data_IF_812173873707
#
_entry.id   IF_812173873707
#
_cell.length_a   1.000
_cell.length_b   1.000
_cell.length_c   1.000
_cell.angle_alpha   90.00
_cell.angle_beta   90.00
_cell.angle_gamma   90.00
#
_symmetry.space_group_name_H-M   'P 1'
#
loop_
_entity.id
_entity.type
_entity.pdbx_description
1 polymer ?
#
# COMPACT_ATOMS: atom_id res chain seq x y z
N UNK A 1 20.10 1.46 -1.66
CA UNK A 1 18.52 0.96 -2.35
C UNK A 1 18.61 0.62 -3.70
N UNK A 2 17.89 -0.34 -3.98
CA UNK A 2 17.55 -1.10 -4.70
C UNK A 2 15.85 -1.58 -5.39
N UNK A 3 15.35 -1.27 -6.23
CA UNK A 3 14.28 -1.60 -6.66
C UNK A 3 14.07 -2.89 -7.73
N UNK A 4 13.14 -3.62 -7.11
CA UNK A 4 13.18 -5.08 -8.46
C UNK A 4 11.82 -5.43 -8.01
N UNK A 5 11.22 -6.14 -8.82
CA UNK A 5 9.78 -6.84 -8.55
C UNK A 5 10.06 -8.02 -7.51
N UNK A 6 8.61 -8.01 -6.68
CA UNK A 6 8.83 -9.24 -5.63
C UNK A 6 9.00 -10.61 -6.68
N UNK A 7 8.81 -11.75 -5.47
CA UNK A 7 9.31 -13.06 -5.75
C UNK A 7 8.62 -13.60 -4.55
N UNK A 8 8.21 -15.34 -5.25
CA UNK A 8 7.37 -16.11 -4.15
C UNK A 8 8.07 -15.62 -2.88
N UNK A 9 9.44 -16.12 -2.94
CA UNK A 9 10.48 -15.94 -1.91
C UNK A 9 10.33 -14.70 -0.64
N UNK A 10 10.15 -13.73 -1.01
CA UNK A 10 9.93 -12.78 -0.48
C UNK A 10 8.33 -12.43 0.23
N UNK A 11 7.48 -13.46 0.82
CA UNK A 11 6.42 -13.55 0.70
C UNK A 11 6.25 -13.25 2.74
N UNK A 12 7.36 -13.84 3.27
CA UNK A 12 7.36 -14.13 4.66
C UNK A 12 8.22 -12.67 5.03
N UNK A 13 9.15 -12.00 4.21
CA UNK A 13 9.50 -10.47 4.28
C UNK A 13 8.46 -9.53 4.19
N UNK A 14 7.51 -9.68 3.08
CA UNK A 14 6.86 -8.60 3.24
C UNK A 14 5.55 -9.04 4.30
N UNK A 15 5.40 -10.31 4.78
CA UNK A 15 4.28 -10.20 5.37
C UNK A 15 4.93 -9.53 7.22
N UNK A 16 6.19 -10.01 7.91
CA UNK A 16 6.80 -9.54 8.63
C UNK A 16 6.90 -7.81 8.69
N UNK A 17 6.90 -7.08 7.44
CA UNK A 17 7.24 -5.52 7.37
C UNK A 17 5.90 -5.55 7.13
N UNK A 18 4.74 -5.90 6.94
CA UNK A 18 3.34 -5.46 6.88
C UNK A 18 3.07 -5.47 8.34
N UNK A 19 3.13 -6.21 9.14
CA UNK A 19 3.06 -6.49 10.48
C UNK A 19 3.73 -5.11 11.52
N UNK A 20 4.85 -4.76 10.86
CA UNK A 20 5.59 -3.81 11.57
C UNK A 20 4.87 -2.46 11.42
N UNK A 21 4.58 -1.77 10.02
CA UNK A 21 3.88 -1.28 9.56
C UNK A 21 2.67 -0.55 10.43
N UNK A 22 1.51 -1.62 10.17
CA UNK A 22 0.33 -1.95 10.65
C UNK A 22 0.41 -1.85 11.97
N UNK A 23 0.91 -1.90 13.02
CA UNK A 23 1.25 -2.00 14.20
C UNK A 23 1.71 -0.39 14.60
N UNK A 24 2.82 -0.30 13.83
CA UNK A 24 3.54 0.64 14.23
C UNK A 24 2.43 2.34 14.22
N UNK A 25 1.95 2.14 12.99
CA UNK A 25 0.80 3.39 13.15
C UNK A 25 -0.52 3.03 13.77
N UNK A 26 -0.94 1.79 13.36
CA UNK A 26 -2.44 1.86 14.35
C UNK A 26 -2.46 1.68 15.98
N UNK A 27 -1.80 1.10 16.22
CA UNK A 27 -1.66 0.21 17.90
C UNK A 27 -0.61 0.58 18.59
N UNK A 28 -0.33 1.86 18.26
CA UNK A 28 1.11 2.86 19.97
C UNK A 28 0.51 2.43 20.94
N UNK A 29 -0.81 2.78 21.61
CA UNK A 29 -1.10 2.37 22.99
C UNK A 29 -1.20 1.40 23.27
N UNK A 30 -1.39 -0.17 22.65
CA UNK A 30 -1.74 -0.92 22.92
C UNK A 30 -1.99 -2.19 22.06
N UNK A 31 -2.05 -3.21 22.02
CA UNK A 31 -2.24 -4.20 21.20
C UNK A 31 -3.59 -4.65 21.62
N UNK A 32 -4.78 -4.81 21.04
CA UNK A 32 -5.80 -5.46 21.64
C UNK A 32 -6.28 -6.63 20.53
N UNK A 33 -7.47 -7.68 21.08
CA UNK A 33 -7.25 -8.76 20.26
C UNK A 33 -8.11 -8.41 18.66
N UNK A 34 -8.93 -7.79 18.86
CA UNK A 34 -9.55 -7.28 17.65
C UNK A 34 -8.47 -6.83 16.07
N UNK A 35 -7.39 -6.33 16.70
CA UNK A 35 -6.76 -5.65 15.75
C UNK A 35 -5.91 -6.53 15.50
N UNK A 36 -5.35 -7.02 16.80
CA UNK A 36 -4.39 -8.68 15.99
C UNK A 36 -4.80 -9.75 15.50
N UNK A 37 -6.05 -9.70 15.20
CA UNK A 37 -6.39 -10.57 14.91
C UNK A 37 -6.80 -10.90 13.43
N UNK A 38 -7.13 -9.10 12.86
CA UNK A 38 -6.91 -8.78 11.84
C UNK A 38 -6.06 -8.84 11.37
N UNK A 39 -5.06 -8.31 11.75
CA UNK A 39 -3.35 -8.03 11.32
C UNK A 39 -2.52 -9.58 11.12
N UNK A 40 -3.19 -10.93 12.01
CA UNK A 40 -2.48 -11.73 12.12
C UNK A 40 -3.17 -12.80 10.69
N UNK A 41 -4.07 -12.61 10.35
CA UNK A 41 -4.84 -13.07 9.05
C UNK A 41 -4.52 -12.45 7.78
N UNK A 42 -4.30 -10.89 7.98
CA UNK A 42 -4.10 -10.15 6.75
C UNK A 42 -2.97 -10.80 6.19
N UNK A 43 -1.83 -10.03 7.25
CA UNK A 43 -0.40 -10.20 6.85
C UNK A 43 0.30 -11.66 6.98
N UNK A 44 -0.43 -12.79 6.13
CA UNK A 44 0.80 -14.15 6.00
C UNK A 44 1.20 -14.36 4.81
N UNK A 45 2.25 -15.00 5.49
CA UNK A 45 2.99 -15.41 4.39
C UNK A 45 2.22 -16.19 3.30
N UNK A 46 1.80 -16.76 3.25
CA UNK A 46 0.60 -17.66 2.03
C UNK A 46 -0.29 -16.31 1.31
N UNK A 47 -0.80 -15.34 1.96
CA UNK A 47 -1.67 -14.50 1.32
C UNK A 47 -0.64 -13.91 0.63
N UNK A 48 0.76 -13.24 1.15
CA UNK A 48 1.55 -12.16 0.34
C UNK A 48 1.76 -13.17 -0.90
N UNK A 49 2.24 -14.54 -0.61
CA UNK A 49 3.14 -14.96 -1.77
C UNK A 49 1.78 -15.24 -2.96
N UNK A 50 0.70 -15.35 -2.44
CA UNK A 50 -0.93 -15.53 -3.60
C UNK A 50 -0.89 -13.93 -4.24
N UNK A 51 -0.96 -13.19 -3.52
CA UNK A 51 -0.78 -11.75 -4.05
C UNK A 51 0.67 -11.10 -5.18
N UNK A 52 1.53 -12.40 -5.09
CA UNK A 52 3.02 -12.36 -5.59
C UNK A 52 2.75 -12.66 -6.98
N UNK A 53 2.12 -14.17 -6.84
CA UNK A 53 1.54 -14.59 -7.63
C UNK A 53 0.62 -13.96 -8.78
N UNK A 54 -0.32 -13.67 -8.26
CA UNK A 54 -1.68 -13.22 -8.78
C UNK A 54 -1.33 -12.01 -10.33
N UNK A 55 -1.80 -12.44 -11.27
CA UNK A 55 -1.72 -11.78 -12.62
C UNK A 55 -2.13 -10.39 -12.70
N UNK A 56 -3.29 -10.02 -12.12
CA UNK A 56 -3.49 -8.30 -11.69
C UNK A 56 -2.82 -7.84 -10.64
N UNK A 57 -1.79 -8.08 -10.07
CA UNK A 57 -0.87 -7.66 -9.07
C UNK A 57 0.62 -7.30 -9.49
N UNK A 58 0.72 -6.21 -9.25
CA UNK A 58 2.75 -6.01 -9.02
C UNK A 58 2.95 -5.79 -7.87
N UNK A 59 3.85 -6.15 -7.56
CA UNK A 59 4.63 -6.21 -5.91
C UNK A 59 6.06 -5.63 -6.46
N UNK A 60 6.29 -4.81 -6.11
CA UNK A 60 7.96 -4.18 -5.96
C UNK A 60 8.77 -3.41 -4.85
N UNK A 61 9.47 -4.25 -4.71
CA UNK A 61 10.61 -4.43 -3.63
C UNK A 61 11.40 -3.18 -2.79
N UNK A 62 11.99 -2.58 -2.38
CA UNK A 62 12.78 -1.73 -2.08
C UNK A 62 14.08 -2.48 -1.62
N UNK A 63 14.85 -2.24 -1.57
CA UNK A 63 15.65 -3.46 -0.69
C UNK A 63 17.44 -2.99 -0.37
N UNK A 64 17.79 -2.89 0.75
CA UNK A 64 19.19 -2.90 1.16
C UNK A 64 20.25 -3.98 1.02
N UNK A 65 21.38 -3.56 1.67
CA UNK A 65 21.95 -4.73 1.90
C UNK A 65 21.49 -5.95 3.33
N UNK A 66 20.98 -5.59 4.02
CA UNK A 66 20.31 -6.31 4.86
C UNK A 66 18.59 -6.88 4.72
N UNK A 67 17.78 -6.76 3.56
CA UNK A 67 16.76 -7.10 3.09
C UNK A 67 15.76 -5.94 2.85
N UNK A 68 14.72 -6.50 2.54
CA UNK A 68 13.77 -5.00 2.30
C UNK A 68 13.33 -4.23 2.86
N UNK A 69 13.26 -2.74 2.93
CA UNK A 69 13.27 -2.46 4.07
C UNK A 69 11.57 -1.29 3.55
N UNK A 70 10.94 -1.56 2.45
CA UNK A 70 9.48 -1.41 1.57
C UNK A 70 8.93 -1.98 0.86
N UNK A 71 7.65 -1.40 0.36
CA UNK A 71 7.32 -2.30 -1.11
C UNK A 71 5.85 -1.25 -1.38
N UNK A 72 5.85 -1.87 -2.69
CA UNK A 72 4.75 -0.99 -2.94
C UNK A 72 3.45 -2.19 -4.16
N UNK A 73 2.45 -2.41 -3.85
CA UNK A 73 1.48 -3.49 -4.38
C UNK A 73 0.17 -2.42 -5.40
N UNK A 74 0.27 -2.73 -6.80
CA UNK A 74 -0.75 -1.94 -7.27
C UNK A 74 -1.18 -3.25 -7.72
N UNK A 75 -2.85 -2.82 -7.77
CA UNK A 75 -3.49 -3.89 -7.64
C UNK A 75 -4.46 -3.40 -9.50
N UNK A 76 -4.44 -4.11 -10.53
CA UNK A 76 -5.25 -3.80 -11.89
C UNK A 76 -6.49 -4.27 -11.50
N UNK A 77 -7.54 -3.64 -12.19
CA UNK A 77 -9.34 -3.96 -12.78
C UNK A 77 -9.53 -3.75 -11.53
N UNK A 78 -9.00 -3.21 -10.38
CA UNK A 78 -9.80 -2.76 -9.13
C UNK A 78 -10.32 -1.14 -9.49
N UNK A 79 -11.68 -0.84 -9.47
CA UNK A 79 -12.52 0.40 -9.96
C UNK A 79 -12.49 0.41 -8.16
N UNK A 80 -12.64 2.64 -8.06
CA UNK A 80 -12.49 3.53 -6.87
C UNK A 80 -13.76 3.04 -6.50
N UNK A 81 -13.95 3.18 -4.71
CA UNK A 81 -14.95 2.50 -4.34
C UNK A 81 -16.31 3.96 -4.46
N UNK A 82 -15.93 4.88 -5.15
CA UNK A 82 -16.80 5.94 -5.56
C UNK A 82 -17.59 5.90 -6.97
N UNK A 83 -17.14 6.50 -7.71
CA UNK A 83 -18.05 6.39 -8.64
C UNK A 83 -17.06 5.11 -10.24
N UNK A 84 -15.99 4.61 -9.93
CA UNK A 84 -15.39 3.70 -10.37
C UNK A 84 -14.65 3.93 -11.54
N UNK A 85 -14.04 5.53 -11.47
CA UNK A 85 -13.26 5.95 -12.84
C UNK A 85 -12.00 5.85 -12.73
N UNK A 86 -11.82 5.14 -11.70
CA UNK A 86 -10.10 5.26 -11.62
C UNK A 86 -10.17 3.46 -11.64
N UNK A 87 -9.58 2.61 -12.30
CA UNK A 87 -9.16 1.40 -12.21
C UNK A 87 -7.93 0.48 -12.06
N UNK A 88 -7.17 1.48 -11.34
CA UNK A 88 -5.73 0.82 -10.76
C UNK A 88 -5.52 1.49 -9.24
N UNK A 89 -5.46 0.87 -8.26
CA UNK A 89 -5.41 1.09 -7.02
C UNK A 89 -3.70 0.74 -6.90
N UNK A 90 -3.30 1.61 -6.34
CA UNK A 90 -1.81 1.83 -4.87
C UNK A 90 -2.75 1.01 -3.64
N UNK A 91 -2.48 -0.19 -3.75
CA UNK A 91 -3.09 -0.98 -2.47
C UNK A 91 -2.58 -1.17 -1.37
N UNK A 92 -1.15 -0.76 -1.64
CA UNK A 92 -0.05 -0.81 -0.27
C UNK A 92 1.06 -0.15 -0.56
N UNK A 93 1.34 0.88 0.15
CA UNK A 93 2.88 1.35 0.54
C UNK A 93 3.24 1.55 1.19
N UNK A 94 4.15 0.91 1.92
CA UNK A 94 4.67 0.68 2.54
C UNK A 94 6.34 0.22 3.30
N UNK A 95 7.09 1.28 3.82
CA UNK A 95 8.63 1.27 4.20
C UNK A 95 8.32 1.57 5.60
N UNK A 96 9.81 1.08 6.32
CA UNK A 96 10.36 0.37 7.96
C UNK A 96 9.99 1.97 7.76
N UNK A 97 9.47 2.07 9.42
CA UNK A 97 9.83 3.45 9.95
C UNK A 97 10.71 3.63 10.46
N UNK A 98 11.79 3.12 10.56
CA UNK A 98 13.38 3.75 10.34
C UNK A 98 14.22 4.47 9.08
N UNK A 99 13.01 3.92 8.37
CA UNK A 99 13.86 4.44 7.28
C UNK A 99 13.09 5.08 6.37
N UNK A 100 11.64 5.86 7.08
CA UNK A 100 11.18 7.22 6.43
C UNK A 100 11.93 8.41 6.13
N UNK A 101 11.46 9.50 5.52
CA UNK A 101 12.55 10.56 4.87
C UNK A 101 13.54 10.28 4.62
N UNK A 102 13.91 9.20 3.66
CA UNK A 102 14.67 8.83 3.06
C UNK A 102 14.69 8.29 1.52
N UNK A 103 13.48 8.87 0.98
CA UNK A 103 13.05 8.99 -0.30
C UNK A 103 12.58 7.83 -1.14
N UNK A 104 12.07 6.36 -0.26
CA UNK A 104 12.34 5.26 -0.31
C UNK A 104 10.52 5.19 -0.88
N UNK A 105 9.55 5.78 -0.09
CA UNK A 105 8.11 5.95 -0.09
C UNK A 105 7.72 6.59 -1.64
N UNK A 106 8.81 7.72 -1.99
CA UNK A 106 8.92 8.32 -3.48
C UNK A 106 9.30 7.37 -4.30
N UNK A 107 10.62 7.43 -4.37
CA UNK A 107 10.68 6.35 -5.28
C UNK A 107 9.91 4.65 -5.62
N UNK A 108 9.18 4.04 -4.72
CA UNK A 108 8.52 3.02 -4.88
C UNK A 108 7.38 3.72 -5.59
N UNK A 109 6.56 4.46 -5.16
CA UNK A 109 5.86 5.39 -5.55
C UNK A 109 5.43 5.29 -6.89
N UNK A 110 6.71 6.51 -7.57
CA UNK A 110 6.99 6.56 -8.82
C UNK A 110 7.10 5.74 -9.82
N UNK A 111 7.93 3.78 -9.49
CA UNK A 111 8.01 2.52 -9.61
C UNK A 111 6.55 2.03 -9.81
N UNK A 112 5.43 2.28 -8.68
CA UNK A 112 4.38 1.68 -9.13
C UNK A 112 3.55 2.64 -9.92
N UNK A 113 3.37 3.62 -10.28
CA UNK A 113 3.13 4.41 -11.14
C UNK A 113 3.35 4.21 -12.42
N UNK A 114 4.72 3.96 -12.73
CA UNK A 114 5.04 3.28 -14.05
C UNK A 114 4.39 2.30 -14.49
N UNK A 115 4.57 0.56 -13.62
CA UNK A 115 3.97 0.04 -13.68
C UNK A 115 2.58 0.09 -14.06
N UNK A 116 2.10 0.67 -13.22
CA UNK A 116 0.05 1.18 -13.81
C UNK A 116 0.19 1.81 -14.70
N UNK A 117 1.05 2.65 -15.23
CA UNK A 117 0.80 3.20 -16.98
C UNK A 117 1.75 2.48 -17.85
N UNK A 118 2.64 1.62 -17.67
CA UNK A 118 3.25 0.08 -18.85
C UNK A 118 1.71 -0.37 -18.93
N UNK A 119 1.05 -0.88 -17.79
CA UNK A 119 -0.15 -1.10 -18.11
C UNK A 119 -1.12 -0.55 -18.76
N UNK A 120 -1.14 0.70 -18.89
CA UNK A 120 -2.51 1.17 -19.92
C UNK A 120 -3.37 1.91 -18.73
N UNK A 121 -2.79 2.08 -17.73
CA UNK A 121 -3.94 2.88 -17.08
C UNK A 121 -3.62 4.60 -16.96
N UNK A 122 -4.71 5.03 -17.60
CA UNK A 122 -4.61 6.75 -17.20
C UNK A 122 -4.63 7.21 -15.78
N UNK A 123 -4.76 6.52 -15.20
CA UNK A 123 -5.02 6.98 -13.28
C UNK A 123 -4.40 6.14 -12.58
N UNK A 124 -4.09 6.60 -10.80
CA UNK A 124 -4.52 5.81 -10.15
C UNK A 124 -4.83 5.83 -8.62
N UNK A 125 -5.78 5.12 -7.83
CA UNK A 125 -6.28 5.67 -6.94
C UNK A 125 -5.81 5.03 -5.73
N UNK A 126 -6.37 5.40 -3.94
CA UNK A 126 -5.64 4.48 -3.11
C UNK A 126 -6.87 5.65 -1.86
N UNK A 127 -6.67 4.30 -0.90
CA UNK A 127 -7.71 4.75 0.51
C UNK A 127 -5.82 4.86 1.27
N UNK A 128 -6.54 5.80 2.44
CA UNK A 128 -5.48 5.78 3.85
C UNK A 128 -6.43 6.23 4.55
N UNK A 129 -6.57 6.00 5.85
CA UNK A 129 -6.83 6.19 7.11
C UNK A 129 -7.28 7.69 7.19
N UNK A 130 -8.49 8.31 7.13
CA UNK A 130 -8.96 9.49 7.73
C UNK A 130 -8.19 9.77 8.83
N UNK A 131 -7.79 9.55 10.07
CA UNK A 131 -6.83 9.86 11.30
C UNK A 131 -5.20 9.97 10.41
N UNK A 132 -4.57 9.43 9.51
CA UNK A 132 -3.28 9.30 8.79
C UNK A 132 -2.79 10.23 8.44
N UNK A 133 -2.41 11.78 9.11
CA UNK A 133 -1.94 13.03 8.89
C UNK A 133 -0.91 12.71 8.05
N UNK A 134 0.27 11.78 8.34
CA UNK A 134 1.59 11.83 7.77
C UNK A 134 0.86 11.49 6.34
N UNK A 135 0.37 10.02 6.14
CA UNK A 135 0.36 9.32 5.05
C UNK A 135 -0.92 10.47 4.16
N UNK A 136 -1.65 11.27 4.36
CA UNK A 136 -2.45 12.25 3.69
C UNK A 136 -1.67 13.58 3.10
N UNK A 137 -1.08 14.12 4.25
CA UNK A 137 0.45 15.03 3.84
C UNK A 137 1.30 14.16 2.47
N UNK A 138 1.99 13.24 2.96
CA UNK A 138 2.77 12.76 1.93
C UNK A 138 2.03 12.63 0.44
N UNK A 139 0.93 11.83 0.28
CA UNK A 139 0.31 11.87 -1.27
C UNK A 139 -0.05 13.28 -1.44
N UNK A 140 -0.68 14.18 -1.08
CA UNK A 140 -1.10 15.45 -0.86
C UNK A 140 0.75 16.00 -1.61
N UNK A 141 1.51 15.77 -1.36
CA UNK A 141 2.40 16.14 -1.71
C UNK A 141 3.56 15.26 -3.15
N UNK A 142 2.61 14.42 -3.47
CA UNK A 142 2.76 13.51 -4.50
C UNK A 142 2.22 13.41 -5.82
N UNK A 143 1.28 14.97 -5.32
CA UNK A 143 0.46 15.33 -6.25
C UNK A 143 -0.93 14.59 -6.38
N UNK A 144 -1.47 13.57 -5.28
CA UNK A 144 -2.65 13.30 -5.34
C UNK A 144 -3.64 14.32 -4.95
N UNK A 145 -4.90 14.13 -5.13
CA UNK A 145 -6.25 14.70 -5.15
C UNK A 145 -7.35 13.94 -4.35
N UNK A 146 -7.63 14.56 -3.37
CA UNK A 146 -8.69 13.78 -2.07
C UNK A 146 -10.05 14.01 -3.21
N UNK A 147 -10.57 12.68 -3.88
CA UNK A 147 -11.72 12.75 -4.31
C UNK A 147 -12.86 12.05 -3.43
N UNK A 148 -12.74 11.55 -1.86
CA UNK A 148 -14.02 11.53 -1.84
C UNK A 148 -13.47 10.87 -0.18
N UNK A 149 -14.31 10.22 0.51
CA UNK A 149 -14.73 9.23 1.28
C UNK A 149 -15.27 7.59 1.29
N UNK A 150 -14.68 6.78 2.04
CA UNK A 150 -14.87 5.55 2.03
C UNK A 150 -15.15 4.95 3.37
N UNK A 151 -15.69 3.43 3.43
CA UNK A 151 -15.32 2.96 4.83
C UNK A 151 -14.49 1.96 4.96
N UNK A 152 -13.50 1.00 5.80
CA UNK A 152 -12.90 0.05 5.76
C UNK A 152 -13.17 -0.73 6.94
N UNK A 153 -14.07 -1.82 6.45
CA UNK A 153 -14.36 -2.44 7.24
C UNK A 153 -13.44 -3.75 7.72
N UNK A 154 -13.43 -3.20 9.70
CA UNK A 154 -12.19 -4.60 10.09
C UNK A 154 -14.12 -5.43 11.06
N UNK A 155 -14.52 -6.55 10.62
CA UNK A 155 -15.25 -7.40 11.05
C UNK A 155 -16.77 -6.21 11.21
N UNK A 156 -16.81 -6.13 12.48
CA UNK A 156 -18.34 -5.32 12.32
C UNK A 156 -17.87 -3.64 12.96
N UNK A 157 -16.86 -3.65 12.53
CA UNK A 157 -16.33 -1.71 12.96
C UNK A 157 -15.97 -1.33 11.43
N UNK A 158 -16.46 -0.02 11.35
CA UNK A 158 -15.85 0.92 10.14
C UNK A 158 -15.03 1.44 10.57
N UNK A 159 -14.25 1.84 9.82
CA UNK A 159 -13.50 3.01 9.55
C UNK A 159 -13.23 3.95 8.78
N UNK A 160 -13.17 5.62 8.78
CA UNK A 160 -13.50 6.11 7.31
C UNK A 160 -12.15 6.39 6.77
N UNK A 161 -11.78 6.43 5.85
CA UNK A 161 -11.51 6.37 5.03
C UNK A 161 -10.89 7.52 3.48
N UNK A 162 -10.14 8.35 3.44
CA UNK A 162 -9.90 9.32 2.49
C UNK A 162 -9.49 8.53 1.33
N UNK A 163 -10.74 9.00 -0.13
CA UNK A 163 -9.80 8.36 -1.47
C UNK A 163 -9.30 9.01 -2.06
N UNK A 164 -8.26 9.55 -2.62
CA UNK A 164 -6.96 9.84 -3.13
C UNK A 164 -6.81 9.59 -5.00
N UNK A 165 -7.15 10.22 -5.45
CA UNK A 165 -6.38 9.82 -7.16
C UNK A 165 -5.26 10.61 -8.22
N UNK A 166 -4.65 10.19 -8.83
CA UNK A 166 -4.02 10.83 -9.51
C UNK A 166 -4.42 10.50 -10.88
N UNK A 167 -4.08 11.53 -11.71
CA UNK A 167 -3.78 11.19 -13.17
C UNK A 167 -2.47 10.80 -13.84
N UNK A 168 -2.12 9.94 -14.56
CA UNK A 168 -0.87 9.56 -14.78
C UNK A 168 -0.21 10.42 -16.24
N UNK A 169 0.76 10.40 -16.19
CA UNK A 169 1.12 11.80 -17.88
C UNK A 169 0.96 10.04 -18.82
N UNK A 170 0.81 10.78 -19.97
CA UNK A 170 0.03 10.14 -21.17
C UNK A 170 1.92 9.52 -21.66
#
# INVERSE_FOLDING_TARGET
>A
MTLRPACPEDASSLAALSLEVWIGTYLRRGINAHFADYVLSEFTPARLEALIQAPDQNIIVSQNQDGIDGYIRVSHRCPDPLAGDHQTEIATLYVQPRHHGKGIGSALLLAGMRAAQEAGSASVWLTTNSENAPAIAFYLAQGFERIGITQCRIEDQAYQNDVFARALAP
#
